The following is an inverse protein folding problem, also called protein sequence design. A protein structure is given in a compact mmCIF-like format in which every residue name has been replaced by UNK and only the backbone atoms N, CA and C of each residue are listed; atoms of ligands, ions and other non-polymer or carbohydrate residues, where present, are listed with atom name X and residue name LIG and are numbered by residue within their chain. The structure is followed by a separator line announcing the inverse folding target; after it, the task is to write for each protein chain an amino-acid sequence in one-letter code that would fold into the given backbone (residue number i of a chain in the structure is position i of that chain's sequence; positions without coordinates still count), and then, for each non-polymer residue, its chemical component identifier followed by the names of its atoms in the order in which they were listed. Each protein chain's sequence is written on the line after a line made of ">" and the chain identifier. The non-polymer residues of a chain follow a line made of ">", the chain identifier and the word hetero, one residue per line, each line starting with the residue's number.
data_IF_266085936371
#
_entry.id   IF_266085936371
#
_cell.length_a   1.000
_cell.length_b   1.000
_cell.length_c   1.000
_cell.angle_alpha   90.00
_cell.angle_beta   90.00
_cell.angle_gamma   90.00
#
_symmetry.space_group_name_H-M   'P 1'
#
loop_
_entity.id
_entity.type
_entity.pdbx_description
1 polymer ?
#
# COMPACT_ATOMS: atom_id res chain seq x y z
N UNK A 1 4.55 18.95 21.46
CA UNK A 1 4.45 17.66 20.55
C UNK A 1 3.14 16.94 20.55
N UNK A 2 2.40 16.48 21.77
CA UNK A 2 1.57 16.04 21.80
C UNK A 2 0.32 16.23 20.85
N UNK A 3 0.57 17.73 21.11
CA UNK A 3 -1.12 18.56 20.23
C UNK A 3 -1.47 18.38 18.99
N UNK A 4 0.06 18.23 18.32
CA UNK A 4 0.04 17.50 16.93
C UNK A 4 -0.42 16.28 16.69
N UNK A 5 -0.44 15.56 17.63
CA UNK A 5 -0.86 13.83 17.61
C UNK A 5 -1.96 13.75 17.35
N UNK A 6 -2.86 14.34 18.19
CA UNK A 6 -4.70 14.20 18.65
C UNK A 6 -5.03 14.83 17.72
N UNK A 7 -4.16 16.23 16.74
CA UNK A 7 -5.07 16.48 15.63
C UNK A 7 -5.20 15.51 14.60
N UNK A 8 -3.95 14.48 14.39
CA UNK A 8 -3.77 13.71 13.51
C UNK A 8 -4.92 13.01 13.34
N UNK A 9 -4.92 11.94 14.89
CA UNK A 9 -5.97 11.35 15.09
C UNK A 9 -7.45 11.52 14.74
N UNK A 10 -7.86 12.69 14.97
CA UNK A 10 -8.70 13.16 14.57
C UNK A 10 -8.98 13.49 12.91
N UNK A 11 -7.87 13.82 12.60
CA UNK A 11 -7.73 14.27 10.73
C UNK A 11 -8.44 12.18 10.39
N UNK A 12 -7.81 11.20 10.98
CA UNK A 12 -7.86 9.85 10.65
C UNK A 12 -8.64 9.41 10.87
N UNK A 13 -9.86 10.15 11.94
CA UNK A 13 -11.35 9.56 12.06
C UNK A 13 -12.13 10.25 11.29
N UNK A 14 -11.94 11.38 10.66
CA UNK A 14 -12.87 12.20 9.88
C UNK A 14 -12.95 11.59 8.44
N UNK A 15 -12.52 10.24 8.33
CA UNK A 15 -13.01 9.24 6.83
C UNK A 15 -14.18 9.18 7.64
N UNK A 16 -14.68 9.14 8.24
CA UNK A 16 -16.28 8.31 9.21
C UNK A 16 -16.88 9.66 8.54
N UNK A 17 -16.51 10.59 8.58
CA UNK A 17 -17.51 11.61 8.30
C UNK A 17 -17.42 12.12 6.70
N UNK A 18 -18.64 11.77 5.37
CA UNK A 18 -18.56 11.98 4.69
C UNK A 18 -18.46 13.57 4.07
N UNK A 19 -18.96 14.57 4.62
CA UNK A 19 -18.73 15.98 4.06
C UNK A 19 -17.51 16.66 4.28
N UNK A 20 -16.84 16.01 5.59
CA UNK A 20 -15.48 16.51 5.59
C UNK A 20 -13.86 15.55 5.12
N UNK A 21 -14.43 14.27 5.19
CA UNK A 21 -13.56 13.11 4.49
C UNK A 21 -12.71 13.33 3.67
N UNK A 22 -13.08 14.39 2.47
CA UNK A 22 -12.45 14.99 1.10
C UNK A 22 -11.36 15.90 1.55
N UNK A 23 -11.39 17.02 3.02
CA UNK A 23 -10.67 18.11 3.41
C UNK A 23 -9.88 17.82 4.27
N UNK A 24 -10.24 16.73 5.10
CA UNK A 24 -9.48 15.83 6.10
C UNK A 24 -8.17 15.21 5.27
N UNK A 25 -8.58 14.23 4.13
CA UNK A 25 -7.25 13.35 3.37
C UNK A 25 -6.24 14.81 2.67
N UNK A 26 -6.65 15.66 2.26
CA UNK A 26 -5.77 16.87 1.71
C UNK A 26 -4.78 17.44 2.96
N UNK A 27 -5.80 17.51 4.32
CA UNK A 27 -4.41 17.96 5.39
C UNK A 27 -3.87 17.08 5.68
N UNK A 28 -3.93 15.82 6.38
CA UNK A 28 -3.86 14.52 6.35
C UNK A 28 -1.81 14.59 5.72
N UNK A 29 -2.22 14.89 4.27
CA UNK A 29 -0.95 14.65 3.37
C UNK A 29 0.09 15.90 3.35
N UNK A 30 -0.44 17.06 3.89
CA UNK A 30 0.21 18.17 4.08
C UNK A 30 1.02 17.93 5.33
N UNK A 31 0.75 17.16 6.49
CA UNK A 31 1.02 16.67 7.54
C UNK A 31 2.17 15.66 7.53
N UNK A 32 1.48 14.57 6.93
CA UNK A 32 2.75 13.33 6.35
C UNK A 32 4.05 13.30 5.76
N UNK A 33 4.05 15.17 4.97
CA UNK A 33 5.36 15.48 4.45
C UNK A 33 6.33 15.43 5.70
N UNK A 34 5.67 15.22 6.66
CA UNK A 34 7.26 15.52 8.11
C UNK A 34 7.32 14.07 7.95
N UNK A 35 8.23 13.34 8.29
CA UNK A 35 8.84 11.82 8.25
C UNK A 35 8.07 11.49 10.03
N UNK A 36 8.25 12.79 10.73
CA UNK A 36 7.67 12.56 12.62
C UNK A 36 6.30 12.22 12.58
N UNK A 37 5.90 12.40 11.82
CA UNK A 37 4.47 12.09 11.86
C UNK A 37 3.83 10.87 10.82
N UNK A 38 4.70 10.84 9.76
CA UNK A 38 4.24 9.61 9.12
C UNK A 38 4.79 8.56 10.09
N UNK A 39 6.07 8.37 10.79
CA UNK A 39 6.67 7.45 11.94
C UNK A 39 5.13 7.54 12.57
N UNK A 40 4.87 8.50 13.30
CA UNK A 40 3.78 8.10 14.36
C UNK A 40 2.28 7.51 13.51
N UNK A 41 2.20 8.06 12.62
CA UNK A 41 0.84 6.78 11.53
C UNK A 41 1.11 5.84 11.21
N UNK A 42 2.67 4.99 11.19
CA UNK A 42 2.69 3.89 11.30
C UNK A 42 3.13 3.39 12.82
N UNK A 43 3.34 3.91 13.87
CA UNK A 43 3.12 3.18 15.21
C UNK A 43 2.03 3.26 16.02
N UNK A 44 0.66 3.82 15.52
CA UNK A 44 -0.16 3.83 15.93
C UNK A 44 -1.31 2.87 15.76
N UNK A 45 -0.81 2.28 14.63
CA UNK A 45 -1.48 0.91 14.37
C UNK A 45 -2.68 1.73 12.94
N UNK A 46 -2.58 2.63 12.89
CA UNK A 46 -3.94 3.50 11.93
C UNK A 46 -3.26 2.93 10.66
N UNK A 47 -2.64 2.35 10.30
CA UNK A 47 -2.57 1.89 8.88
C UNK A 47 -3.13 1.54 8.31
N UNK A 48 -4.09 0.22 9.33
CA UNK A 48 -5.10 -0.75 9.34
C UNK A 48 -6.35 -0.30 8.79
N UNK A 49 -7.08 1.10 9.38
CA UNK A 49 -8.00 1.62 8.80
C UNK A 49 -8.10 2.21 7.54
N UNK A 50 -7.14 2.44 6.87
CA UNK A 50 -6.86 2.72 5.71
C UNK A 50 -7.35 1.63 4.92
N UNK A 51 -7.31 0.32 5.01
CA UNK A 51 -7.90 -0.90 3.87
C UNK A 51 -9.52 -1.09 4.00
N UNK A 52 -9.30 -0.08 5.23
CA UNK A 52 -11.41 -0.43 5.18
C UNK A 52 -11.71 1.45 4.58
N UNK A 53 -11.38 1.83 4.78
CA UNK A 53 -11.53 3.12 3.83
C UNK A 53 -11.26 3.27 2.51
N UNK A 54 -10.41 2.85 1.95
CA UNK A 54 -10.38 2.35 0.92
C UNK A 54 -10.94 1.66 0.19
N UNK A 55 -12.02 0.80 0.70
CA UNK A 55 -13.02 -0.33 0.30
C UNK A 55 -14.85 0.53 0.47
N UNK A 56 -14.54 1.77 0.40
CA UNK A 56 -15.89 2.60 1.09
C UNK A 56 -16.65 2.55 -0.33
N UNK A 57 -18.00 2.55 -0.06
CA UNK A 57 -18.86 2.44 -1.09
C UNK A 57 -18.90 4.17 -2.04
N UNK A 58 -18.37 4.92 -1.22
CA UNK A 58 -18.40 6.71 -1.60
C UNK A 58 -17.13 6.52 -2.79
N UNK A 59 -17.12 6.42 -3.93
CA UNK A 59 -15.77 6.36 -4.48
C UNK A 59 -14.83 7.62 -4.05
N UNK A 60 -15.58 8.85 -3.62
CA UNK A 60 -14.44 10.10 -3.58
C UNK A 60 -13.71 10.02 -2.54
N UNK A 61 -14.36 9.41 -2.08
CA UNK A 61 -13.84 9.60 -0.28
C UNK A 61 -12.57 8.17 -0.30
N UNK A 62 -13.07 7.15 -1.47
CA UNK A 62 -11.69 5.65 -0.71
C UNK A 62 -10.88 6.04 -2.15
N UNK A 63 -11.36 6.51 -3.13
CA UNK A 63 -9.94 7.49 -3.79
C UNK A 63 -9.38 8.42 -3.06
N UNK A 64 -9.86 9.38 -2.57
CA UNK A 64 -8.96 10.35 -1.26
C UNK A 64 -8.01 8.97 -0.68
N UNK A 65 -8.53 8.73 0.33
CA UNK A 65 -8.01 7.23 1.11
C UNK A 65 -6.74 7.18 0.19
N UNK A 66 -7.41 6.26 -0.53
CA UNK A 66 -6.13 6.05 -1.51
C UNK A 66 -5.26 6.47 -1.67
N UNK A 67 -5.14 7.48 -1.98
CA UNK A 67 -4.17 8.68 -2.57
C UNK A 67 -3.19 8.86 -1.08
N UNK A 68 -3.72 9.23 0.21
CA UNK A 68 -3.17 9.47 1.05
C UNK A 68 -2.53 8.25 1.76
N UNK A 69 -3.41 7.00 1.85
CA UNK A 69 -2.32 5.52 1.75
C UNK A 69 -0.86 5.64 0.99
N UNK A 70 -1.22 5.92 -0.42
CA UNK A 70 0.15 5.96 -1.28
C UNK A 70 1.17 6.62 -0.86
N UNK A 71 0.88 7.93 -0.65
CA UNK A 71 0.89 8.97 -0.20
C UNK A 71 2.45 8.88 1.16
N UNK A 72 1.42 8.19 2.25
CA UNK A 72 2.51 7.27 3.35
C UNK A 72 3.32 6.59 2.97
N UNK A 73 3.10 5.73 2.07
CA UNK A 73 3.75 4.30 1.65
C UNK A 73 4.62 4.38 0.72
N UNK A 74 5.05 6.01 0.05
CA UNK A 74 5.98 6.37 -0.93
C UNK A 74 6.82 7.35 -0.78
N UNK A 75 6.57 7.90 0.26
CA UNK A 75 6.84 9.09 0.96
C UNK A 75 8.55 9.50 1.63
N UNK A 76 8.42 8.72 2.70
CA UNK A 76 9.88 7.99 3.33
C UNK A 76 10.19 6.90 3.07
N UNK A 77 10.92 6.66 2.32
CA UNK A 77 11.26 4.82 2.31
C UNK A 77 11.92 4.56 3.65
N UNK A 78 12.76 5.17 4.42
CA UNK A 78 13.28 4.67 5.30
C UNK A 78 12.40 3.99 6.64
N UNK A 79 11.17 5.18 6.61
CA UNK A 79 10.38 4.92 8.06
C UNK A 79 9.94 3.61 7.00
N UNK A 80 8.91 3.61 6.03
CA UNK A 80 8.21 2.79 5.10
C UNK A 80 9.00 1.13 5.55
N UNK A 81 10.23 1.03 5.23
CA UNK A 81 10.91 -0.15 5.34
C UNK A 81 10.82 -0.60 6.88
N UNK A 82 11.30 0.47 7.65
CA UNK A 82 11.45 -0.34 8.96
C UNK A 82 10.16 -0.88 9.63
N UNK A 83 8.86 0.24 8.88
CA UNK A 83 7.09 -0.63 9.19
C UNK A 83 7.28 -1.90 8.52
N UNK A 84 7.53 -2.44 7.42
CA UNK A 84 7.21 -3.76 6.11
C UNK A 84 8.08 -4.12 7.02
N UNK A 85 9.49 -4.12 8.13
CA UNK A 85 10.71 -5.55 8.61
C UNK A 85 9.74 -5.64 9.76
N UNK A 86 8.93 -5.23 10.68
CA UNK A 86 8.05 -5.63 11.73
C UNK A 86 6.67 -5.99 11.21
N UNK A 87 6.28 -5.80 10.37
CA UNK A 87 4.73 -5.76 10.02
C UNK A 87 3.96 -6.56 8.67
N UNK A 88 5.37 -7.07 8.11
CA UNK A 88 4.71 -7.58 6.84
C UNK A 88 3.90 -8.55 6.59
N UNK A 89 3.87 -9.47 7.77
CA UNK A 89 2.77 -10.94 7.36
C UNK A 89 1.42 -10.00 7.12
N UNK A 90 1.33 -9.45 8.03
CA UNK A 90 0.02 -8.76 8.22
C UNK A 90 -0.55 -7.73 7.82
N UNK A 91 0.54 -7.08 6.67
CA UNK A 91 0.26 -6.30 5.47
C UNK A 91 0.39 -6.68 4.61
N UNK A 92 1.13 -7.46 4.02
CA UNK A 92 1.07 -8.17 2.79
C UNK A 92 -0.29 -9.24 2.54
N UNK A 93 -0.91 -9.64 3.72
CA UNK A 93 -2.33 -10.46 3.71
C UNK A 93 -3.42 -9.71 3.99
N UNK A 94 -3.30 -8.05 4.26
CA UNK A 94 -4.25 -7.19 3.93
C UNK A 94 -4.43 -6.71 2.82
N UNK A 95 -2.99 -6.57 1.96
CA UNK A 95 -2.82 -6.50 0.77
C UNK A 95 -3.15 -7.04 -0.24
N UNK A 96 -3.12 -8.14 0.23
CA UNK A 96 -3.80 -8.99 -1.11
C UNK A 96 -5.34 -8.95 -1.22
N UNK A 97 -5.81 -9.12 -0.20
CA UNK A 97 -7.38 -8.57 -0.69
C UNK A 97 -7.59 -7.35 -1.22
N UNK A 98 -7.18 -6.17 -1.06
CA UNK A 98 -6.72 -5.04 -2.11
C UNK A 98 -6.71 -5.74 -3.38
N UNK A 99 -6.08 -6.16 -4.43
CA UNK A 99 -5.33 -6.99 -5.33
C UNK A 99 -6.45 -7.99 -5.85
N UNK A 100 -6.97 -8.54 -4.94
CA UNK A 100 -8.28 -9.39 -4.99
C UNK A 100 -9.57 -8.69 -5.17
N UNK A 101 -10.04 -7.64 -4.72
CA UNK A 101 -10.93 -6.86 -4.65
C UNK A 101 -11.90 -6.55 -6.13
N UNK A 102 -13.02 -6.80 -6.03
CA UNK A 102 -13.82 -6.71 -7.18
C UNK A 102 -13.72 -5.00 -7.92
N UNK A 103 -13.32 -4.36 -7.36
CA UNK A 103 -12.95 -2.66 -7.79
C UNK A 103 -11.87 -2.94 -8.50
N UNK A 104 -12.04 -2.50 -9.76
CA UNK A 104 -10.80 -1.93 -11.01
C UNK A 104 -10.13 -0.99 -10.33
N UNK A 105 -10.23 -0.17 -9.86
CA UNK A 105 -9.50 0.74 -9.72
C UNK A 105 -8.39 0.45 -8.78
N UNK A 106 -9.36 -0.84 -7.46
CA UNK A 106 -8.28 -0.46 -6.54
C UNK A 106 -7.04 -1.83 -6.70
N UNK A 107 -7.82 -2.66 -8.23
CA UNK A 107 -6.64 -3.57 -8.52
C UNK A 107 -5.65 -2.92 -9.30
N UNK A 108 -5.92 -2.18 -10.26
CA UNK A 108 -5.36 -1.50 -10.73
C UNK A 108 -3.83 -0.46 -10.03
N UNK A 109 -4.63 0.09 -8.74
CA UNK A 109 -3.51 1.41 -8.35
C UNK A 109 -2.91 0.39 -7.36
N UNK A 110 -3.49 -0.60 -6.68
CA UNK A 110 -2.64 -1.44 -5.67
C UNK A 110 -1.82 -2.11 -6.60
N UNK A 111 -1.89 -2.90 -7.71
CA UNK A 111 -0.65 -2.83 -8.48
C UNK A 111 0.64 -2.04 -9.07
N UNK A 112 0.17 -1.08 -9.27
CA UNK A 112 0.83 0.18 -9.31
C UNK A 112 1.94 0.71 -7.86
N UNK A 113 1.48 0.49 -6.49
CA UNK A 113 2.15 0.60 -5.57
C UNK A 113 2.87 -0.32 -5.03
N UNK A 114 2.18 -1.66 -5.44
CA UNK A 114 3.00 -2.89 -5.28
C UNK A 114 4.11 -2.67 -6.14
N UNK A 115 3.92 -2.18 -7.15
CA UNK A 115 5.81 -2.18 -7.71
C UNK A 115 6.49 -1.31 -7.12
N UNK A 116 6.26 0.24 -6.22
CA UNK A 116 6.70 0.81 -5.67
C UNK A 116 7.36 0.03 -4.57
N UNK A 117 6.41 -0.23 -3.45
CA UNK A 117 7.42 -1.00 -2.10
C UNK A 117 8.11 -2.23 -3.04
N UNK A 118 8.25 -3.03 -3.96
CA UNK A 118 8.96 -4.79 -4.71
C UNK A 118 9.83 -3.29 -4.92
N UNK A 119 10.54 -2.20 -5.11
CA UNK A 119 11.72 -1.83 -5.55
C UNK A 119 12.60 -1.64 -4.31
N UNK A 120 11.98 -1.98 -3.13
CA UNK A 120 13.17 -2.41 -1.49
C UNK A 120 13.39 -3.85 -2.23
N UNK A 121 14.91 -4.38 -2.01
CA UNK A 121 15.42 -5.76 -2.07
C UNK A 121 14.81 -6.86 -1.05
N UNK A 122 14.37 -6.05 0.06
CA UNK A 122 14.21 -7.18 1.38
C UNK A 122 12.92 -7.21 1.32
N UNK A 123 12.19 -6.03 1.29
CA UNK A 123 10.69 -6.60 0.70
C UNK A 123 10.49 -7.46 -0.41
N UNK A 124 11.09 -7.07 -1.84
CA UNK A 124 10.98 -7.75 -2.68
C UNK A 124 11.30 -9.74 -2.27
N UNK A 125 11.85 -9.75 -1.77
CA UNK A 125 12.81 -11.07 -1.38
C UNK A 125 11.72 -11.71 -0.19
N UNK A 126 11.22 -11.15 0.34
CA UNK A 126 9.97 -11.97 1.21
C UNK A 126 8.85 -12.28 0.34
N UNK A 127 8.72 -11.03 -0.33
CA UNK A 127 7.40 -11.24 -1.61
C UNK A 127 7.56 -11.95 -2.38
N UNK A 128 8.50 -12.51 -2.61
CA UNK A 128 8.05 -13.49 -4.13
C UNK A 128 8.60 -15.20 -3.15
N UNK A 129 9.01 -15.32 -2.27
CA UNK A 129 9.00 -16.08 -1.94
C UNK A 129 7.71 -16.32 -0.84
N UNK A 130 6.54 -16.31 -1.23
CA UNK A 130 5.76 -16.69 -0.45
C UNK A 130 4.75 -16.88 -1.49
N UNK A 131 4.11 -18.39 -1.62
CA UNK A 131 3.21 -18.89 -2.88
C UNK A 131 2.23 -17.81 -2.92
N UNK A 132 1.04 -17.71 -2.16
CA UNK A 132 -0.05 -16.93 -1.83
C UNK A 132 -0.02 -15.37 -2.57
N UNK A 133 0.98 -14.86 -2.36
CA UNK A 133 1.38 -13.67 -3.17
C UNK A 133 1.59 -13.81 -4.56
N UNK A 134 2.63 -15.14 -5.00
CA UNK A 134 2.43 -15.12 -6.12
C UNK A 134 1.39 -15.69 -6.83
N UNK A 135 0.19 -16.69 -6.22
CA UNK A 135 -0.87 -17.33 -6.57
C UNK A 135 -1.75 -16.08 -7.08
N UNK A 136 -1.85 -15.01 -5.85
CA UNK A 136 -2.46 -13.96 -6.45
C UNK A 136 -2.12 -12.89 -7.82
N UNK A 137 -0.73 -12.93 -7.61
CA UNK A 137 -0.22 -12.36 -8.78
C UNK A 137 -0.53 -13.00 -10.35
N UNK A 138 -0.35 -14.05 -10.27
CA UNK A 138 -0.85 -15.05 -11.53
C UNK A 138 -2.48 -14.84 -11.86
N UNK A 139 -3.39 -14.65 -10.68
CA UNK A 139 -4.66 -14.47 -11.01
C UNK A 139 -4.66 -13.11 -11.77
N UNK A 140 -4.20 -12.33 -11.59
CA UNK A 140 -4.12 -10.98 -12.05
C UNK A 140 -3.67 -10.74 -13.71
N UNK A 141 -2.63 -12.04 -14.07
CA UNK A 141 -2.15 -12.19 -15.11
C UNK A 141 -3.31 -12.45 -16.43
N UNK A 142 -3.88 -13.05 -16.06
CA UNK A 142 -5.62 -14.00 -16.73
C UNK A 142 -6.58 -12.49 -17.65
N UNK A 143 -6.65 -11.53 -15.90
CA UNK A 143 -7.40 -10.46 -16.67
C UNK A 143 -7.03 -10.19 -17.84
N UNK A 144 -8.56 -9.36 -18.43
CA UNK A 144 -8.12 -9.22 -20.05
C UNK A 144 -7.82 -7.76 -20.12
N UNK A 145 -7.88 -6.93 -18.95
CA UNK A 145 -7.49 -5.67 -19.25
C UNK A 145 -5.68 -5.56 -19.06
N UNK A 146 -5.07 -4.42 -20.53
CA UNK A 146 -3.72 -4.38 -20.57
C UNK A 146 -3.00 -3.68 -19.12
N UNK A 147 -4.24 -2.76 -19.09
CA UNK A 147 -3.60 -1.95 -17.23
C UNK A 147 -3.08 -2.66 -16.00
N UNK A 148 -4.07 -3.87 -16.03
CA UNK A 148 -3.91 -4.74 -14.87
C UNK A 148 -2.55 -5.70 -15.49
N UNK A 149 -2.53 -6.42 -16.50
CA UNK A 149 -1.33 -7.34 -17.28
C UNK A 149 -0.36 -6.62 -17.04
N UNK A 150 0.09 -5.55 -17.30
CA UNK A 150 1.26 -5.18 -17.56
C UNK A 150 2.41 -5.07 -16.17
N UNK A 151 1.60 -4.27 -15.22
CA UNK A 151 2.03 -4.11 -14.29
C UNK A 151 2.25 -5.51 -13.11
N UNK A 152 1.10 -6.07 -13.53
CA UNK A 152 1.32 -7.49 -12.87
C UNK A 152 2.40 -8.84 -13.77
N UNK A 153 2.98 -8.25 -15.05
CA UNK A 153 3.91 -8.79 -15.48
C UNK A 153 5.35 -8.35 -14.70
N UNK A 154 4.88 -7.00 -14.63
CA UNK A 154 6.48 -6.29 -13.97
C UNK A 154 7.48 -7.25 -12.39
N UNK A 155 5.53 -7.55 -11.71
CA UNK A 155 5.82 -7.85 -10.41
C UNK A 155 6.85 -9.35 -10.32
N UNK A 156 5.91 -9.83 -11.62
CA UNK A 156 6.50 -11.68 -11.99
C UNK A 156 7.89 -11.90 -12.42
N UNK A 157 8.06 -10.75 -13.33
CA UNK A 157 9.91 -10.40 -13.92
C UNK A 157 10.78 -10.34 -12.24
N UNK A 158 10.46 -9.90 -11.18
CA UNK A 158 11.38 -9.58 -10.13
C UNK A 158 11.84 -11.19 -9.63
N UNK A 159 10.59 -11.93 -9.76
CA UNK A 159 11.09 -13.52 -9.16
C UNK A 159 12.23 -14.14 -10.72
N UNK A 160 11.86 -13.49 -11.65
CA UNK A 160 12.29 -14.77 -12.65
C UNK A 160 14.16 -14.41 -12.77
N UNK A 161 13.86 -12.61 -12.31
CA UNK A 161 15.43 -12.38 -12.24
C UNK A 161 16.22 -12.55 -11.73
N UNK A 162 15.51 -12.90 -10.24
CA UNK A 162 16.01 -13.08 -8.54
C UNK A 162 16.60 -14.60 -9.05
N UNK A 163 15.60 -15.58 -9.66
CA UNK A 163 16.08 -16.70 -10.08
C UNK A 163 17.27 -17.05 -10.59
N UNK A 164 17.18 -16.24 -11.73
CA UNK A 164 18.35 -16.37 -13.15
C UNK A 164 19.76 -15.74 -11.65
N UNK A 165 19.65 -14.71 -11.11
CA UNK A 165 20.76 -13.92 -10.49
C UNK A 165 21.29 -15.22 -9.55
N UNK A 166 20.77 -15.64 -8.82
CA UNK A 166 20.80 -17.02 -7.74
C UNK A 166 21.54 -18.05 -7.98
N UNK A 167 21.32 -18.29 -10.04
CA UNK A 167 21.83 -19.49 -10.48
C UNK A 167 23.12 -19.34 -10.83
N UNK A 168 23.26 -17.85 -10.68
CA UNK A 168 24.54 -17.34 -11.64
C UNK A 168 25.80 -17.18 -10.72
N UNK A 169 25.37 -16.91 -9.25
CA UNK A 169 26.16 -16.34 -8.33
C UNK A 169 25.94 -16.76 -6.96
N UNK A 170 24.68 -17.76 -7.06
CA UNK A 170 25.13 -17.98 -5.69
C UNK A 170 25.17 -19.67 -5.61
#
# INVERSE_FOLDING_TARGET
>A
MELNKDLIDLLLQGYEDQDTALHYGTMLRAYMRHQGIARYVFESGQVAKFFDYIELPNFDIASNAWETFQELMTRHKSTVVEFHSRNYEWFFAEYRKVLESPSYFLRRQGLELLGNLLSDSDVMMHYINSKDNIMAAMKLLRETSKSIQIPARCVLRFKTVWILWRLQYG
#
